data_IF_746760753228
#
_entry.id   IF_746760753228
#
_cell.length_a   1.000
_cell.length_b   1.000
_cell.length_c   1.000
_cell.angle_alpha   90.00
_cell.angle_beta   90.00
_cell.angle_gamma   90.00
#
_symmetry.space_group_name_H-M   'P 1'
#
loop_
_entity.id
_entity.type
_entity.pdbx_description
1 polymer ?
#
# COMPACT_ATOMS: atom_id res chain seq x y z
N UNK A 1 -6.62 -18.20 3.51
CA UNK A 1 -4.89 -17.28 3.18
C UNK A 1 -5.21 -15.66 3.53
N UNK A 2 -6.15 -14.78 2.99
CA UNK A 2 -5.83 -13.71 3.20
C UNK A 2 -5.88 -13.15 4.49
N UNK A 3 -6.96 -13.58 5.58
CA UNK A 3 -7.13 -13.09 6.75
C UNK A 3 -5.65 -13.14 7.55
N UNK A 4 -4.98 -14.53 7.56
CA UNK A 4 -3.62 -14.19 8.04
C UNK A 4 -2.76 -13.43 7.89
N UNK A 5 -2.72 -13.13 6.45
CA UNK A 5 -1.87 -12.03 5.63
C UNK A 5 -2.18 -11.31 6.35
N UNK A 6 -3.14 -10.23 6.29
CA UNK A 6 -4.08 -8.93 6.46
C UNK A 6 -4.11 -8.97 7.83
N UNK A 7 -4.18 -9.60 9.05
CA UNK A 7 -4.42 -9.58 10.42
C UNK A 7 -3.45 -10.02 11.54
N UNK A 8 -2.53 -11.13 10.80
CA UNK A 8 -1.68 -11.86 11.68
C UNK A 8 -0.21 -11.65 11.43
N UNK A 9 0.30 -12.05 10.06
CA UNK A 9 1.40 -12.05 9.42
C UNK A 9 1.92 -10.82 9.46
N UNK A 10 3.93 -10.45 9.56
CA UNK A 10 3.97 -9.36 9.51
C UNK A 10 4.55 -8.98 7.75
N UNK A 11 4.06 -8.27 7.30
CA UNK A 11 4.88 -7.61 5.45
C UNK A 11 6.51 -8.56 5.62
N UNK A 12 6.12 -10.01 4.48
CA UNK A 12 7.42 -10.25 4.15
C UNK A 12 8.61 -9.23 3.63
N UNK A 13 9.56 -9.21 4.43
CA UNK A 13 10.55 -8.62 4.01
C UNK A 13 11.35 -9.40 2.92
N UNK A 14 12.31 -8.48 1.67
CA UNK A 14 12.90 -9.09 0.57
C UNK A 14 12.27 -9.77 -0.75
N UNK A 15 10.73 -8.86 -0.84
CA UNK A 15 10.14 -9.78 -1.80
C UNK A 15 10.55 -8.72 -3.15
N UNK A 16 10.80 -9.08 -4.48
CA UNK A 16 10.63 -8.38 -5.27
C UNK A 16 9.68 -7.02 -5.26
N UNK A 17 10.20 -6.01 -5.70
CA UNK A 17 8.84 -4.88 -6.26
C UNK A 17 8.38 -5.48 -7.52
N UNK A 18 7.30 -5.07 -7.89
CA UNK A 18 6.65 -5.11 -9.19
C UNK A 18 7.45 -4.15 -10.14
N UNK A 19 8.20 -5.08 -11.63
CA UNK A 19 8.77 -3.95 -12.53
C UNK A 19 8.14 -2.68 -12.90
N UNK A 20 6.90 -2.55 -12.66
CA UNK A 20 5.88 -1.87 -13.17
C UNK A 20 5.72 -0.58 -12.08
N UNK A 21 6.26 -0.90 -10.68
CA UNK A 21 6.59 -0.07 -9.68
C UNK A 21 7.66 0.71 -9.40
N UNK A 22 8.74 0.18 -10.44
CA UNK A 22 10.06 0.74 -10.16
C UNK A 22 10.47 1.97 -11.00
N UNK A 23 10.54 2.97 -9.73
CA UNK A 23 11.08 4.30 -10.07
C UNK A 23 12.46 4.45 -11.01
N UNK A 24 12.37 5.24 -12.17
CA UNK A 24 13.29 4.93 -13.25
C UNK A 24 13.79 5.97 -13.15
N UNK A 25 13.23 6.84 -12.84
CA UNK A 25 13.80 8.39 -12.74
C UNK A 25 13.75 9.18 -11.46
N UNK A 26 14.93 9.95 -11.49
CA UNK A 26 14.70 11.07 -10.32
C UNK A 26 13.23 11.62 -10.23
N UNK A 27 12.71 11.64 -9.22
CA UNK A 27 11.25 12.29 -8.82
C UNK A 27 11.75 13.61 -7.95
N UNK A 28 11.00 14.58 -7.69
CA UNK A 28 11.25 15.56 -7.23
C UNK A 28 10.55 15.33 -5.56
N UNK A 29 11.42 15.04 -4.55
CA UNK A 29 11.17 13.96 -3.17
C UNK A 29 9.92 15.14 -2.55
N UNK A 30 9.75 16.16 -2.33
CA UNK A 30 8.95 17.11 -1.61
C UNK A 30 7.64 16.88 -2.34
N UNK A 31 7.49 16.61 -3.97
CA UNK A 31 6.46 16.75 -4.54
C UNK A 31 5.81 15.50 -4.55
N UNK A 32 6.56 14.01 -4.08
CA UNK A 32 6.02 13.12 -4.25
C UNK A 32 6.08 12.41 -2.35
N UNK A 33 6.35 13.47 -1.34
CA UNK A 33 5.79 12.96 -0.48
C UNK A 33 4.49 13.84 0.11
N UNK A 34 4.24 14.91 -0.79
CA UNK A 34 2.98 15.64 -0.63
C UNK A 34 1.57 14.65 -1.55
N UNK A 35 2.31 13.84 -2.33
CA UNK A 35 1.58 13.14 -3.24
C UNK A 35 1.02 12.03 -2.27
N UNK A 36 2.10 11.47 -1.12
CA UNK A 36 1.99 10.19 -1.00
C UNK A 36 0.56 10.29 0.55
N UNK A 37 0.82 11.42 0.61
CA UNK A 37 0.09 11.84 1.38
C UNK A 37 -1.47 12.07 0.68
N UNK A 38 -1.74 12.87 -0.17
CA UNK A 38 -2.55 13.21 -0.69
C UNK A 38 -3.42 12.02 -1.22
N UNK A 39 -2.68 10.76 -1.37
CA UNK A 39 -3.02 9.24 -1.76
C UNK A 39 -3.74 8.81 -0.42
N UNK A 40 -3.03 9.18 1.10
CA UNK A 40 -3.68 8.47 1.78
C UNK A 40 -4.86 9.46 2.51
N UNK A 41 -5.11 10.27 2.16
CA UNK A 41 -6.30 11.30 2.65
C UNK A 41 -7.54 11.00 2.04
N UNK A 42 -6.90 10.02 0.47
CA UNK A 42 -8.08 9.46 -0.28
C UNK A 42 -9.32 8.19 0.86
N UNK A 43 -8.18 8.00 1.41
CA UNK A 43 -8.90 6.68 2.57
C UNK A 43 -10.32 7.17 3.18
N UNK A 44 -10.18 8.45 3.35
CA UNK A 44 -11.63 9.33 4.08
C UNK A 44 -12.67 9.13 3.58
N UNK A 45 -12.55 9.32 2.27
CA UNK A 45 -13.86 8.92 1.10
C UNK A 45 -13.79 8.10 0.42
N UNK A 46 -13.54 6.89 0.72
CA UNK A 46 -13.07 5.55 -0.38
C UNK A 46 -14.86 5.73 -1.34
N UNK A 47 -14.03 5.31 -2.42
CA UNK A 47 -15.22 4.77 -3.62
C UNK A 47 -16.04 3.84 -3.02
N UNK A 48 -16.87 3.88 -3.79
CA UNK A 48 -18.10 2.60 -3.43
C UNK A 48 -18.09 1.40 -3.59
N UNK A 49 -16.80 1.25 -4.70
CA UNK A 49 -16.31 0.26 -5.58
C UNK A 49 -15.17 0.31 -5.75
N UNK A 50 -14.30 -0.78 -5.49
CA UNK A 50 -13.21 -0.68 -5.37
C UNK A 50 -12.68 -2.15 -6.62
N UNK A 51 -11.60 -1.76 -7.22
CA UNK A 51 -10.88 -3.06 -8.21
C UNK A 51 -10.66 -4.74 -7.28
N UNK A 52 -10.78 -5.68 -7.98
CA UNK A 52 -10.26 -6.64 -7.24
C UNK A 52 -8.75 -6.46 -7.40
N UNK A 53 -8.45 -6.95 -6.26
CA UNK A 53 -6.74 -7.03 -5.95
C UNK A 53 -5.95 -8.53 -6.61
N UNK A 54 -5.11 -8.00 -7.64
CA UNK A 54 -4.75 -9.34 -8.07
C UNK A 54 -4.22 -10.33 -7.67
N UNK A 55 -3.42 -10.20 -6.48
CA UNK A 55 -3.11 -11.24 -5.35
C UNK A 55 -4.53 -12.00 -4.14
N UNK A 56 -5.13 -11.11 -3.64
CA UNK A 56 -6.23 -11.36 -3.05
C UNK A 56 -7.67 -11.45 -3.29
N UNK A 57 -7.60 -11.43 -5.08
CA UNK A 57 -9.41 -10.71 -5.51
C UNK A 57 -10.08 -10.56 -4.78
N UNK A 58 -11.18 -10.34 -4.56
CA UNK A 58 -12.43 -9.32 -4.00
C UNK A 58 -12.03 -8.96 -2.79
N UNK A 59 -12.00 -7.68 -1.93
CA UNK A 59 -11.67 -6.99 -0.58
C UNK A 59 -12.39 -6.31 -0.33
N UNK A 60 -12.98 -6.53 0.86
CA UNK A 60 -13.56 -4.86 1.24
C UNK A 60 -12.98 -3.63 1.59
N UNK A 61 -13.87 -2.61 1.45
CA UNK A 61 -13.32 -1.63 2.14
C UNK A 61 -12.12 -1.28 3.07
N UNK A 62 -12.73 -2.25 4.33
CA UNK A 62 -12.10 -2.43 5.22
C UNK A 62 -10.94 -3.14 5.05
N UNK A 63 -10.93 -4.28 4.38
CA UNK A 63 -9.42 -4.79 3.67
C UNK A 63 -8.15 -4.09 2.77
N UNK A 64 -8.99 -3.55 2.03
CA UNK A 64 -8.20 -2.41 1.30
C UNK A 64 -7.47 -1.73 2.41
N UNK A 65 -8.39 -0.83 3.41
CA UNK A 65 -7.11 0.00 4.33
C UNK A 65 -6.50 -0.79 5.13
N UNK A 66 -6.86 -2.01 5.45
CA UNK A 66 -5.79 -2.57 6.61
C UNK A 66 -4.50 -2.94 5.51
N UNK A 67 -4.43 -2.90 4.47
CA UNK A 67 -3.74 -3.66 3.46
C UNK A 67 -2.78 -2.54 3.45
N UNK A 68 -3.43 -1.03 3.11
CA UNK A 68 -2.71 -0.47 2.75
C UNK A 68 -1.90 0.38 3.56
N UNK A 69 -2.40 0.35 4.82
CA UNK A 69 -1.95 0.95 6.32
C UNK A 69 -0.73 -0.27 6.44
N UNK A 70 -0.79 -1.66 6.50
CA UNK A 70 0.40 -2.36 6.60
C UNK A 70 1.55 -2.23 5.51
N UNK A 71 0.96 -1.80 4.02
CA UNK A 71 2.29 -1.85 3.46
C UNK A 71 2.73 -0.12 3.43
N UNK A 72 2.05 0.25 4.17
CA UNK A 72 2.44 2.17 4.04
C UNK A 72 3.41 1.70 5.39
N UNK A 73 3.09 1.08 6.66
CA UNK A 73 3.80 1.06 7.78
C UNK A 73 5.12 0.43 7.63
N UNK A 74 4.68 -0.86 6.69
CA UNK A 74 6.39 -1.24 6.60
C UNK A 74 7.28 -1.13 5.79
N UNK A 75 7.02 -0.01 5.05
CA UNK A 75 7.99 0.83 3.98
C UNK A 75 8.78 1.59 4.68
N UNK A 76 7.92 2.89 5.78
CA UNK A 76 8.31 3.64 6.63
C UNK A 76 9.12 3.16 7.58
N UNK A 77 9.18 1.91 8.26
CA UNK A 77 10.01 1.39 9.10
C UNK A 77 11.16 1.30 8.65
N UNK A 78 11.09 0.34 6.81
CA UNK A 78 11.95 -0.28 6.28
C UNK A 78 13.41 0.88 6.08
N UNK A 79 12.73 2.54 5.83
CA UNK A 79 13.49 3.25 5.49
C UNK A 79 13.78 3.86 7.06
N UNK A 80 13.34 3.87 7.88
CA UNK A 80 13.95 4.65 9.09
C UNK A 80 13.01 5.63 9.50
N UNK A 81 12.09 5.95 8.93
CA UNK A 81 11.09 7.08 9.29
C UNK A 81 10.15 6.85 10.21
#
# INVERSE_FOLDING_TARGET
MKHLLLYVLPMPKGVPTAPELLGRTAEDWDAEQARCAALIGRFDAPPTSWPEHPFFGPLTAAQWGRLGYKHLDHHLRQFGV
#
